data_IF_609139876235
#
_entry.id   IF_609139876235
#
_cell.length_a   1.000
_cell.length_b   1.000
_cell.length_c   1.000
_cell.angle_alpha   90.00
_cell.angle_beta   90.00
_cell.angle_gamma   90.00
#
_symmetry.space_group_name_H-M   'P 1'
#
loop_
_entity.id
_entity.type
_entity.pdbx_description
1 polymer ?
#
# COMPACT_ATOMS: atom_id res chain seq x y z
N UNK A 1 -9.87 10.12 15.46
CA UNK A 1 -8.35 10.55 15.91
C UNK A 1 -7.40 9.19 15.57
N UNK A 2 -6.29 9.12 15.24
CA UNK A 2 -5.16 7.76 15.02
C UNK A 2 -4.50 8.17 16.45
N UNK A 3 -4.47 6.82 17.03
CA UNK A 3 -3.49 7.35 18.51
C UNK A 3 -3.02 6.43 18.11
N UNK A 4 -1.04 6.74 17.69
CA UNK A 4 -0.41 6.02 18.32
C UNK A 4 0.13 5.12 18.91
N UNK A 5 0.01 3.70 18.82
CA UNK A 5 0.41 2.56 19.37
C UNK A 5 1.97 2.30 19.05
N UNK A 6 2.35 2.15 20.60
CA UNK A 6 3.37 1.20 20.77
C UNK A 6 4.09 0.31 20.32
N UNK A 7 3.18 -0.62 20.18
CA UNK A 7 3.17 -1.54 19.05
C UNK A 7 2.66 -1.95 17.68
N UNK A 8 3.65 -1.85 16.61
CA UNK A 8 3.74 -1.98 15.20
C UNK A 8 3.58 -3.30 14.76
N UNK A 9 2.56 -3.67 13.39
CA UNK A 9 2.44 -4.89 13.01
C UNK A 9 3.51 -4.74 11.47
N UNK A 10 4.72 -5.52 12.15
CA UNK A 10 5.50 -5.61 10.92
C UNK A 10 5.15 -6.22 9.70
N UNK A 11 5.39 -5.73 8.62
CA UNK A 11 5.00 -6.31 7.01
C UNK A 11 6.50 -7.02 6.93
N UNK A 12 7.54 -6.36 6.89
CA UNK A 12 9.07 -6.97 6.93
C UNK A 12 9.79 -6.47 8.20
N UNK A 13 10.65 -7.61 8.39
CA UNK A 13 11.47 -7.29 9.58
C UNK A 13 11.60 -5.36 9.66
N UNK A 14 11.99 -5.51 10.69
CA UNK A 14 13.00 -4.25 11.45
C UNK A 14 14.49 -4.52 11.41
N UNK A 15 15.08 -3.93 10.07
CA UNK A 15 16.94 -3.68 10.48
C UNK A 15 17.39 -3.88 11.43
N UNK A 16 16.98 -3.10 12.05
CA UNK A 16 17.83 -3.27 13.67
C UNK A 16 17.51 -4.72 14.11
N UNK A 17 16.43 -5.23 13.71
CA UNK A 17 16.29 -6.46 14.74
C UNK A 17 16.40 -7.90 14.13
N UNK A 18 16.81 -7.87 12.52
CA UNK A 18 16.83 -8.85 11.87
C UNK A 18 18.34 -9.40 11.69
N UNK A 19 18.11 -10.72 11.45
CA UNK A 19 19.68 -11.48 11.29
C UNK A 19 19.48 -11.59 10.00
N UNK A 20 20.88 -11.16 9.26
CA UNK A 20 20.96 -11.62 7.48
C UNK A 20 21.06 -12.73 7.82
N UNK A 21 19.92 -13.09 6.67
CA UNK A 21 19.68 -14.48 6.07
C UNK A 21 21.07 -14.54 5.29
N UNK A 22 21.01 -16.14 5.84
CA UNK A 22 22.94 -16.49 5.04
C UNK A 22 22.98 -16.83 3.57
N UNK A 23 21.89 -16.85 3.21
CA UNK A 23 21.47 -17.11 1.55
C UNK A 23 21.57 -16.08 0.70
N UNK A 24 21.29 -14.88 0.85
CA UNK A 24 21.41 -13.62 0.01
C UNK A 24 20.68 -13.63 -1.33
N UNK A 25 19.23 -14.54 -1.01
CA UNK A 25 18.78 -15.07 -2.43
C UNK A 25 17.27 -14.80 -2.07
N UNK A 26 16.65 -14.33 -0.88
CA UNK A 26 15.66 -14.21 -0.63
C UNK A 26 14.90 -13.11 -0.08
N UNK A 27 13.87 -12.23 -0.78
CA UNK A 27 13.72 -11.40 -0.36
C UNK A 27 12.38 -11.22 0.35
N UNK A 28 11.99 -10.70 1.68
CA UNK A 28 11.18 -10.98 2.51
C UNK A 28 9.92 -10.31 1.70
N UNK A 29 8.62 -11.21 1.98
CA UNK A 29 7.68 -10.80 2.17
C UNK A 29 6.61 -10.46 2.97
N UNK A 30 6.05 -9.54 2.99
CA UNK A 30 4.67 -9.27 4.14
C UNK A 30 3.62 -8.78 3.50
N UNK A 31 2.26 -9.75 4.05
CA UNK A 31 1.12 -9.52 4.02
C UNK A 31 -0.10 -9.38 5.01
N UNK A 32 -0.43 -7.67 5.13
CA UNK A 32 -1.54 -8.24 6.29
C UNK A 32 -2.92 -8.07 5.63
N UNK A 33 -3.76 -8.75 6.09
CA UNK A 33 -5.41 -8.67 5.09
C UNK A 33 -6.41 -8.72 6.29
N UNK A 34 -7.41 -8.12 6.00
CA UNK A 34 -8.62 -8.22 6.83
C UNK A 34 -9.41 -9.46 6.33
N UNK A 35 -9.97 -9.78 7.47
CA UNK A 35 -9.94 -11.77 7.27
C UNK A 35 -11.42 -11.84 6.31
N UNK A 36 -12.06 -11.18 6.46
CA UNK A 36 -13.78 -11.18 6.01
C UNK A 36 -13.52 -10.05 4.63
N UNK A 37 -13.52 -11.03 2.94
CA UNK A 37 -13.64 -10.44 1.84
C UNK A 37 -14.82 -9.30 2.15
N UNK A 38 -15.21 -8.34 1.27
CA UNK A 38 -16.36 -7.93 1.10
C UNK A 38 -16.81 -7.29 -0.96
N UNK A 39 -17.98 -7.40 -1.10
CA UNK A 39 -18.16 -6.90 -2.62
C UNK A 39 -18.44 -5.67 -2.61
N UNK A 40 -17.16 -5.17 -3.40
CA UNK A 40 -17.00 -3.70 -4.07
C UNK A 40 -17.76 -3.29 -5.07
N UNK A 41 -18.87 -2.88 -4.60
CA UNK A 41 -20.57 -2.60 -5.82
C UNK A 41 -19.96 -1.41 -7.13
N UNK A 42 -20.58 -0.83 -7.84
CA UNK A 42 -20.32 0.42 -8.35
C UNK A 42 -21.03 1.68 -7.74
N UNK A 43 -21.93 1.72 -6.42
CA UNK A 43 -21.99 2.49 -5.91
C UNK A 43 -21.32 2.93 -4.18
N UNK A 44 -20.21 1.52 -3.88
CA UNK A 44 -19.37 1.47 -2.85
C UNK A 44 -18.84 2.59 -3.10
N UNK A 45 -18.83 3.61 -1.99
CA UNK A 45 -17.39 4.48 -1.71
C UNK A 45 -16.62 3.85 -0.43
N UNK A 46 -15.15 4.64 -0.27
CA UNK A 46 -14.55 3.88 0.76
C UNK A 46 -13.71 4.90 1.49
N UNK A 47 -13.62 4.99 2.53
CA UNK A 47 -12.27 5.64 3.21
C UNK A 47 -11.22 4.58 4.17
N UNK A 48 -10.26 5.40 3.73
CA UNK A 48 -8.90 4.43 4.90
C UNK A 48 -7.69 5.66 5.22
N UNK A 49 -7.27 5.45 6.68
CA UNK A 49 -6.43 5.87 7.12
C UNK A 49 -5.49 5.18 8.23
N UNK A 50 -4.21 5.52 8.35
CA UNK A 50 -3.05 4.55 8.02
C UNK A 50 -2.25 5.32 8.74
N UNK A 51 -1.67 4.92 10.13
CA UNK A 51 -0.13 5.24 10.12
C UNK A 51 0.81 4.09 9.91
N UNK A 52 2.31 4.61 9.50
CA UNK A 52 3.39 3.46 8.64
C UNK A 52 4.50 4.20 8.57
N UNK A 53 5.53 3.49 8.63
CA UNK A 53 6.95 3.66 8.92
C UNK A 53 7.55 2.74 8.28
N UNK A 54 8.36 3.33 7.20
CA UNK A 54 9.37 2.27 6.30
C UNK A 54 11.05 3.06 6.92
N UNK A 55 11.63 1.95 7.42
CA UNK A 55 12.63 1.90 8.32
C UNK A 55 14.11 1.20 7.42
N UNK A 56 14.95 2.25 7.45
CA UNK A 56 16.04 1.70 6.10
C UNK A 56 17.54 1.71 6.65
N UNK A 57 18.26 0.59 6.67
CA UNK A 57 19.58 0.62 7.53
C UNK A 57 20.53 1.29 7.00
N UNK A 58 20.40 2.07 5.49
CA UNK A 58 21.76 2.21 4.55
C UNK A 58 21.18 3.30 3.57
N UNK A 59 22.20 3.83 3.06
CA UNK A 59 21.55 4.71 1.72
C UNK A 59 21.12 3.86 0.63
N UNK A 60 21.00 2.73 0.69
CA UNK A 60 20.36 1.50 -0.34
C UNK A 60 18.65 0.88 0.10
N UNK A 61 17.76 2.13 -0.79
CA UNK A 61 16.10 1.59 -0.30
C UNK A 61 15.64 0.33 -0.38
N UNK A 62 14.60 -0.46 -0.20
CA UNK A 62 14.44 -1.84 -0.57
C UNK A 62 13.02 -1.38 -1.49
N UNK A 63 11.85 -2.00 -1.01
CA UNK A 63 10.79 -2.08 -2.18
C UNK A 63 9.70 -1.14 -1.82
N UNK A 64 9.88 -0.85 -0.52
CA UNK A 64 9.08 -0.07 0.22
C UNK A 64 7.29 -0.92 0.56
N UNK A 65 5.97 0.03 0.52
CA UNK A 65 4.95 -1.32 0.76
C UNK A 65 3.52 -0.45 -0.38
N UNK A 66 2.58 -1.12 0.05
CA UNK A 66 1.46 -0.89 -1.01
C UNK A 66 0.21 -1.50 0.42
N UNK A 67 -0.71 0.09 0.40
CA UNK A 67 -2.02 -0.32 0.48
C UNK A 67 -3.23 -0.63 -0.46
N UNK A 68 -4.05 -2.39 -0.60
CA UNK A 68 -4.63 -2.68 -1.38
C UNK A 68 -5.58 -3.54 -1.23
N UNK A 69 -7.13 -3.28 -2.46
CA UNK A 69 -7.59 -4.43 -2.56
C UNK A 69 -7.63 -5.44 -3.70
N UNK A 70 -7.69 -6.65 -2.89
CA UNK A 70 -7.34 -7.94 -4.01
C UNK A 70 -8.07 -8.48 -4.30
N UNK A 71 -8.54 -9.52 -5.36
CA UNK A 71 -9.58 -11.02 -5.28
C UNK A 71 -8.67 -12.02 -3.95
N UNK A 72 -7.41 -12.31 -4.02
CA UNK A 72 -7.05 -12.85 -3.24
C UNK A 72 -6.30 -12.36 -2.16
N UNK A 73 -6.38 -13.15 -0.86
CA UNK A 73 -5.91 -13.13 0.27
C UNK A 73 -3.95 -13.28 0.41
N UNK A 74 -3.65 -13.95 -0.53
CA UNK A 74 -2.25 -14.47 -0.64
C UNK A 74 -1.63 -13.66 -1.87
N UNK A 75 -0.59 -13.37 -1.32
CA UNK A 75 0.24 -12.49 -2.37
C UNK A 75 0.52 -13.92 -3.82
N UNK A 76 0.80 -13.33 -4.83
CA UNK A 76 1.26 -13.98 -6.13
C UNK A 76 2.55 -15.13 -5.62
N UNK A 77 2.89 -15.77 -6.36
CA UNK A 77 4.17 -16.26 -6.51
C UNK A 77 4.97 -15.52 -7.03
N UNK A 78 6.32 -15.63 -6.04
CA UNK A 78 7.33 -14.92 -6.83
C UNK A 78 7.15 -13.24 -6.68
N UNK A 79 6.43 -13.05 -5.63
CA UNK A 79 6.38 -11.54 -6.03
C UNK A 79 6.95 -10.29 -5.03
N UNK A 80 8.08 -10.84 -4.83
CA UNK A 80 9.27 -10.58 -3.66
C UNK A 80 9.64 -9.04 -4.64
N UNK A 81 10.78 -8.25 -3.96
CA UNK A 81 11.19 -7.23 -4.61
C UNK A 81 10.50 -5.99 -5.05
N UNK A 82 10.36 -5.59 -6.02
CA UNK A 82 9.88 -4.47 -6.72
C UNK A 82 8.43 -5.08 -6.96
N UNK A 83 8.13 -6.04 -7.15
CA UNK A 83 7.12 -6.34 -7.35
C UNK A 83 5.74 -6.55 -5.94
N UNK A 84 6.41 -5.77 -4.67
CA UNK A 84 5.02 -5.27 -3.91
C UNK A 84 4.31 -6.59 -3.07
N UNK A 85 4.84 -7.58 -3.80
CA UNK A 85 3.46 -8.30 -3.35
C UNK A 85 2.19 -8.51 -4.02
N UNK A 86 2.08 -7.37 -5.44
CA UNK A 86 1.27 -7.63 -6.08
C UNK A 86 1.09 -8.41 -6.97
N UNK A 87 2.67 -8.45 -8.02
CA UNK A 87 2.54 -9.19 -8.93
C UNK A 87 3.76 -10.07 -8.92
N UNK A 88 3.68 -10.99 -9.84
CA UNK A 88 4.49 -11.99 -10.35
C UNK A 88 5.95 -11.19 -10.83
N UNK A 89 7.32 -11.26 -10.01
CA UNK A 89 8.16 -10.62 -10.98
C UNK A 89 8.98 -11.71 -11.41
N UNK A 90 9.49 -11.48 -12.52
CA UNK A 90 10.08 -12.39 -13.21
C UNK A 90 11.58 -11.59 -13.18
N UNK A 91 12.41 -12.83 -12.51
CA UNK A 91 13.62 -12.46 -12.76
C UNK A 91 14.18 -13.32 -14.17
N UNK A 92 14.32 -12.18 -15.10
CA UNK A 92 14.67 -12.91 -16.43
C UNK A 92 15.86 -12.05 -16.32
N UNK A 93 17.48 -12.47 -16.71
CA UNK A 93 18.98 -12.13 -16.97
C UNK A 93 18.43 -11.65 -18.59
N UNK A 94 17.12 -11.24 -19.25
CA UNK A 94 17.18 -10.68 -20.51
C UNK A 94 16.56 -8.92 -20.09
N UNK A 95 17.06 -8.66 -20.59
CA UNK A 95 16.93 -6.86 -20.45
C UNK A 95 15.46 -6.50 -21.78
N UNK A 96 14.89 -7.22 -22.06
CA UNK A 96 13.47 -6.85 -22.68
C UNK A 96 12.92 -7.79 -21.30
N UNK A 97 12.59 -7.15 -20.08
CA UNK A 97 11.60 -7.62 -19.31
C UNK A 97 10.20 -7.02 -19.45
N UNK A 98 9.28 -8.36 -19.45
CA UNK A 98 7.86 -7.79 -19.89
C UNK A 98 7.13 -8.22 -18.28
N UNK A 99 6.52 -6.69 -18.17
CA UNK A 99 5.43 -6.91 -17.05
C UNK A 99 4.07 -7.99 -17.42
N UNK A 100 4.10 -8.82 -16.03
CA UNK A 100 3.04 -10.09 -16.79
C UNK A 100 2.05 -9.75 -16.23
N UNK A 101 0.83 -9.98 -16.63
CA UNK A 101 -0.85 -9.86 -16.55
C UNK A 101 -0.72 -10.32 -14.64
N UNK A 102 -1.47 -9.08 -13.62
CA UNK A 102 -1.40 -9.99 -12.10
C UNK A 102 -2.27 -10.78 -12.55
N UNK A 103 -2.12 -11.95 -11.37
CA UNK A 103 -2.74 -13.35 -11.35
C UNK A 103 -3.89 -13.06 -10.18
N UNK A 104 -4.14 -12.11 -9.84
CA UNK A 104 -5.55 -11.79 -9.19
C UNK A 104 -5.56 -9.47 -9.60
N UNK A 105 -6.74 -9.78 -10.30
CA UNK A 105 -7.01 -8.52 -10.32
C UNK A 105 -6.65 -7.97 -8.88
N UNK A 106 -6.00 -6.18 -8.74
CA UNK A 106 -6.10 -5.39 -8.01
C UNK A 106 -6.17 -3.63 -8.26
N UNK A 107 -6.05 -3.12 -6.81
CA UNK A 107 -5.93 -1.66 -6.57
C UNK A 107 -5.16 -1.80 -5.93
N UNK A 108 -4.25 -0.95 -6.12
CA UNK A 108 -3.12 -0.68 -5.20
C UNK A 108 -2.99 1.12 -5.22
N UNK A 109 -2.26 1.46 -4.00
CA UNK A 109 -1.54 3.18 -3.55
C UNK A 109 0.00 2.11 -2.73
N UNK A 110 0.89 2.48 -3.90
CA UNK A 110 2.17 2.00 -3.43
C UNK A 110 2.42 3.33 -2.95
N UNK A 111 3.76 2.89 -1.60
CA UNK A 111 4.71 3.74 -1.21
C UNK A 111 6.00 3.15 -1.50
N UNK A 112 6.40 3.62 -2.37
CA UNK A 112 7.65 2.83 -3.11
C UNK A 112 9.25 3.39 -2.74
N UNK A 113 10.02 2.53 -2.49
CA UNK A 113 11.11 3.08 -1.93
C UNK A 113 12.41 2.66 -3.02
N UNK A 114 12.04 2.06 -4.06
CA UNK A 114 12.78 1.57 -5.06
C UNK A 114 12.67 2.63 -6.46
N UNK A 115 13.80 2.45 -7.38
CA UNK A 115 13.70 2.87 -9.11
C UNK A 115 13.54 1.40 -9.72
N UNK A 116 12.59 1.38 -10.70
CA UNK A 116 12.84 0.41 -11.09
C UNK A 116 12.40 0.76 -12.45
N UNK A 117 12.98 1.14 -13.75
CA UNK A 117 12.61 1.30 -14.86
C UNK A 117 11.46 0.35 -16.04
N UNK A 118 11.56 -0.43 -15.54
CA UNK A 118 10.60 -1.68 -15.60
C UNK A 118 9.38 -1.09 -15.17
N UNK A 119 9.37 -0.52 -14.31
CA UNK A 119 7.61 0.29 -13.50
C UNK A 119 7.43 1.81 -14.22
N UNK A 120 8.73 2.35 -14.41
CA UNK A 120 8.64 3.67 -14.95
C UNK A 120 9.06 4.74 -13.96
N UNK A 121 9.54 4.11 -12.56
CA UNK A 121 9.06 5.09 -11.29
C UNK A 121 10.07 6.14 -11.66
N UNK A 122 9.49 7.36 -10.89
CA UNK A 122 9.78 8.46 -11.28
C UNK A 122 11.46 8.85 -10.07
N UNK A 123 11.21 7.94 -8.90
CA UNK A 123 12.39 8.19 -8.34
C UNK A 123 12.24 7.06 -7.08
N UNK A 124 13.29 6.80 -5.83
CA UNK A 124 13.40 6.40 -5.24
C UNK A 124 12.79 6.29 -4.22
N UNK A 125 11.56 7.24 -4.51
CA UNK A 125 10.23 7.78 -3.09
C UNK A 125 9.03 8.64 -3.71
N UNK A 126 9.38 7.74 -3.87
CA UNK A 126 7.41 7.78 -4.55
C UNK A 126 5.91 7.01 -4.54
N UNK A 127 4.80 7.96 -4.44
CA UNK A 127 3.50 7.54 -4.23
C UNK A 127 2.39 7.03 -5.38
N UNK A 128 2.06 5.89 -5.86
CA UNK A 128 1.63 5.37 -7.13
C UNK A 128 -0.08 5.07 -6.73
N UNK A 129 -0.81 5.32 -7.69
CA UNK A 129 -1.97 4.44 -8.04
C UNK A 129 -1.97 3.56 -9.12
N UNK A 130 -2.15 2.25 -8.53
CA UNK A 130 -1.72 1.28 -9.00
C UNK A 130 -3.07 0.53 -9.76
N UNK A 131 -3.14 0.16 -10.88
CA UNK A 131 -4.80 -0.47 -11.18
C UNK A 131 -4.20 -1.70 -12.33
N UNK A 132 -4.07 -2.81 -11.58
CA UNK A 132 -3.57 -4.15 -12.45
C UNK A 132 -2.02 -3.88 -13.34
N UNK A 133 -1.48 -3.30 -12.23
CA UNK A 133 0.05 -2.71 -12.82
C UNK A 133 0.91 -2.06 -12.21
N UNK A 134 2.02 -2.47 -11.96
CA UNK A 134 2.87 -1.20 -10.96
C UNK A 134 3.75 -0.28 -11.75
N UNK A 135 3.29 -0.11 -13.10
CA UNK A 135 3.05 1.10 -13.63
C UNK A 135 2.29 2.01 -13.70
N UNK A 136 2.13 2.91 -12.17
CA UNK A 136 1.45 3.52 -12.42
C UNK A 136 0.41 4.00 -13.61
N UNK A 137 -1.09 4.38 -12.80
CA UNK A 137 -2.19 5.15 -13.61
C UNK A 137 -1.77 6.17 -13.53
N UNK A 138 -1.63 6.79 -12.18
CA UNK A 138 -0.87 7.97 -11.42
C UNK A 138 0.29 8.27 -10.48
N UNK A 139 1.17 9.30 -11.06
CA UNK A 139 2.11 8.91 -9.76
C UNK A 139 2.90 10.15 -9.29
N UNK A 140 3.49 10.25 -7.96
CA UNK A 140 4.04 12.02 -7.77
C UNK A 140 5.34 11.39 -7.14
N UNK A 141 6.50 11.93 -7.07
CA UNK A 141 7.77 12.01 -6.52
C UNK A 141 7.53 13.03 -5.15
N UNK A 142 8.00 11.92 -3.93
CA UNK A 142 7.62 12.58 -2.94
C UNK A 142 8.63 13.74 -2.30
N UNK A 143 9.93 13.47 -3.28
CA UNK A 143 11.02 14.86 -3.11
C UNK A 143 10.72 15.91 -3.55
N UNK A 144 9.94 15.99 -5.04
CA UNK A 144 9.67 17.08 -5.50
C UNK A 144 8.18 17.63 -5.55
N UNK A 145 8.12 17.79 -4.00
CA UNK A 145 7.00 18.78 -3.32
C UNK A 145 7.57 19.91 -2.22
N UNK A 146 6.73 21.01 -2.31
CA UNK A 146 7.01 22.09 -1.53
C UNK A 146 7.79 21.80 -0.14
N UNK A 147 7.34 20.13 0.53
CA UNK A 147 7.50 20.13 1.69
C UNK A 147 8.22 18.54 1.09
N UNK A 148 9.28 18.21 0.42
CA UNK A 148 9.92 16.75 0.64
C UNK A 148 9.42 15.39 1.83
N UNK A 149 8.83 14.71 1.18
CA UNK A 149 8.47 13.06 1.89
C UNK A 149 9.13 12.29 1.93
N UNK A 150 10.65 12.29 2.50
CA UNK A 150 11.05 11.03 1.96
C UNK A 150 10.77 9.61 3.08
N UNK A 151 10.26 8.92 1.98
CA UNK A 151 9.34 7.88 2.76
C UNK A 151 10.17 6.85 2.99
N UNK A 152 11.59 6.43 3.05
CA UNK A 152 12.57 5.44 3.96
C UNK A 152 13.56 6.56 4.70
N UNK A 153 13.15 7.71 5.96
CA UNK A 153 13.72 8.35 6.62
C UNK A 153 13.12 8.18 8.13
N UNK A 154 13.07 6.85 8.36
CA UNK A 154 12.78 6.50 9.60
C UNK A 154 11.57 7.19 10.18
N UNK A 155 10.55 8.56 9.74
CA UNK A 155 9.72 9.10 10.56
C UNK A 155 8.43 7.99 10.12
N UNK A 156 7.50 8.67 11.13
CA UNK A 156 6.44 7.69 11.00
C UNK A 156 5.26 8.74 10.12
N UNK A 157 4.40 8.49 8.89
CA UNK A 157 3.83 8.98 8.21
C UNK A 157 2.26 8.69 8.60
N UNK A 158 1.38 9.03 8.22
CA UNK A 158 0.26 9.28 8.02
C UNK A 158 -0.59 9.14 6.78
N UNK A 159 -1.14 8.26 6.00
CA UNK A 159 -2.05 8.34 5.09
C UNK A 159 -3.48 7.83 5.07
N UNK A 160 -3.94 9.01 4.15
CA UNK A 160 -5.45 8.34 3.94
C UNK A 160 -5.61 8.06 2.33
N UNK A 161 -6.73 7.24 2.10
CA UNK A 161 -6.86 7.26 0.59
C UNK A 161 -8.28 7.16 0.75
N UNK A 162 -8.72 7.35 -0.02
CA UNK A 162 -10.55 7.81 -0.39
C UNK A 162 -10.76 7.55 -1.94
N UNK A 163 -11.97 6.42 -2.43
CA UNK A 163 -12.74 6.44 -3.32
C UNK A 163 -13.74 7.33 -3.00
N UNK A 164 -14.54 7.68 -4.42
CA UNK A 164 -15.90 8.15 -4.55
C UNK A 164 -16.26 7.66 -5.52
N UNK A 165 -16.88 6.33 -5.56
CA UNK A 165 -17.92 5.89 -6.48
C UNK A 165 -18.99 6.77 -7.65
N UNK A 166 -19.16 7.42 -6.65
CA UNK A 166 -20.12 8.59 -7.70
C UNK A 166 -19.30 9.43 -8.67
N UNK A 167 -17.91 10.24 -8.16
CA UNK A 167 -17.02 10.38 -9.21
C UNK A 167 -16.02 10.01 -9.67
N UNK A 168 -16.06 8.77 -9.19
CA UNK A 168 -15.22 7.30 -9.65
C UNK A 168 -13.68 8.14 -9.36
N UNK A 169 -13.27 9.00 -8.14
CA UNK A 169 -12.48 9.44 -7.81
C UNK A 169 -11.71 8.94 -6.57
N UNK A 170 -9.99 8.74 -6.74
CA UNK A 170 -9.19 8.40 -6.30
C UNK A 170 -8.51 9.73 -5.61
N UNK A 171 -8.30 9.76 -4.14
CA UNK A 171 -7.71 10.63 -3.83
C UNK A 171 -6.35 10.09 -2.53
N UNK A 172 -5.46 10.51 -2.72
CA UNK A 172 -4.34 10.18 -1.81
C UNK A 172 -3.86 11.28 -1.07
N UNK A 173 -3.65 11.74 0.57
CA UNK A 173 -3.24 12.03 1.58
C UNK A 173 -2.21 11.55 2.64
N UNK A 174 -0.66 12.67 2.64
CA UNK A 174 -0.13 11.77 3.38
C UNK A 174 0.36 13.47 4.14
N UNK A 175 1.17 12.97 5.50
CA UNK A 175 1.90 13.77 6.19
C UNK A 175 2.99 13.07 7.40
N UNK A 176 4.09 13.89 7.44
CA UNK A 176 5.13 13.39 8.68
C UNK A 176 4.87 14.17 9.90
N UNK A 177 3.54 14.93 10.10
CA UNK A 177 3.15 15.05 11.26
C UNK A 177 3.22 14.56 12.75
N UNK A 178 4.13 15.16 13.60
CA UNK A 178 4.71 14.72 15.33
C UNK A 178 3.25 15.07 15.81
N UNK A 179 2.47 14.21 16.08
CA UNK A 179 1.24 14.53 16.90
C UNK A 179 0.05 13.83 16.02
N UNK A 180 -0.97 14.32 16.47
CA UNK A 180 -3.04 13.70 16.08
C UNK A 180 -2.65 14.26 14.62
N UNK A 181 -2.30 13.77 13.65
CA UNK A 181 -2.45 13.87 12.51
C UNK A 181 -3.72 14.12 11.90
N UNK A 182 -3.51 15.24 11.20
CA UNK A 182 -5.24 16.07 10.78
C UNK A 182 -4.58 15.82 8.93
N UNK A 183 -5.51 15.85 8.04
CA UNK A 183 -5.63 15.59 7.04
C UNK A 183 -5.25 16.69 5.93
N UNK A 184 -4.17 16.95 5.49
CA UNK A 184 -3.89 17.59 4.78
C UNK A 184 -5.16 18.28 3.98
N UNK A 185 -5.41 19.69 3.48
CA UNK A 185 -6.22 19.91 2.94
C UNK A 185 -6.41 19.60 1.59
N UNK A 186 -5.28 19.77 0.41
CA UNK A 186 -4.83 19.66 -0.67
C UNK A 186 -4.53 17.50 -0.61
N UNK A 187 -4.60 16.92 -1.82
CA UNK A 187 -4.53 15.74 -2.27
C UNK A 187 -3.23 15.61 -2.76
N UNK A 188 -1.94 14.53 -2.01
CA UNK A 188 -0.77 14.71 -2.88
C UNK A 188 -1.14 14.08 -4.60
N UNK A 189 -2.30 12.93 -4.48
CA UNK A 189 -2.23 12.43 -5.40
C UNK A 189 -3.35 12.36 -5.94
N UNK A 190 -4.15 11.97 -6.96
CA UNK A 190 -5.43 11.96 -7.74
C UNK A 190 -5.57 11.22 -8.84
N UNK A 191 -6.40 10.46 -8.77
CA UNK A 191 -6.91 9.76 -10.93
C UNK A 191 -8.07 9.26 -10.44
N UNK A 192 -8.76 9.47 -11.52
CA UNK A 192 -10.29 9.23 -11.86
C UNK A 192 -10.36 7.51 -12.46
N UNK A 193 -11.23 6.74 -11.85
CA UNK A 193 -10.94 5.61 -12.53
C UNK A 193 -12.11 5.14 -11.41
N UNK A 194 -13.26 4.16 -12.22
CA UNK A 194 -14.09 2.82 -11.50
C UNK A 194 -13.76 1.46 -11.12
N UNK A 195 -13.09 1.90 -9.86
CA UNK A 195 -12.58 0.55 -9.48
C UNK A 195 -12.95 -0.66 -9.01
N UNK A 196 -14.64 -0.70 -8.83
CA UNK A 196 -15.48 -1.58 -9.30
C UNK A 196 -15.48 -2.51 -10.38
N UNK A 197 -15.20 -2.08 -11.40
CA UNK A 197 -15.03 -2.39 -12.37
C UNK A 197 -14.02 -4.01 -12.35
N UNK A 198 -13.31 -3.74 -12.06
CA UNK A 198 -11.97 -4.56 -11.93
C UNK A 198 -12.28 -5.66 -11.06
N UNK A 199 -13.69 -5.24 -10.28
CA UNK A 199 -13.77 -6.84 -9.11
C UNK A 199 -15.01 -7.67 -9.99
N UNK A 200 -15.16 -8.86 -9.84
CA UNK A 200 -16.36 -9.50 -10.33
C UNK A 200 -16.54 -10.68 -9.59
N UNK A 201 -15.34 -10.94 -8.39
CA UNK A 201 -15.28 -11.20 -7.11
C UNK A 201 -15.31 -10.52 -5.23
N UNK A 202 -15.90 -10.85 -4.75
CA UNK A 202 -15.46 -10.19 -3.42
C UNK A 202 -13.92 -9.96 -3.34
N UNK A 203 -13.60 -9.01 -2.46
CA UNK A 203 -12.00 -8.45 -1.89
C UNK A 203 -11.65 -7.76 -1.10
N UNK A 204 -10.24 -8.37 -0.87
CA UNK A 204 -9.75 -8.39 1.05
C UNK A 204 -9.09 -6.98 0.29
N UNK A 205 -9.03 -6.34 1.49
CA UNK A 205 -8.45 -5.16 2.04
C UNK A 205 -7.50 -5.35 2.77
N UNK A 206 -5.99 -4.68 2.81
CA UNK A 206 -4.56 -4.42 3.31
C UNK A 206 -3.34 -4.16 2.99
N UNK A 207 -2.45 -4.70 3.75
CA UNK A 207 -0.57 -4.31 3.58
C UNK A 207 -0.15 -5.02 2.83
N UNK A 208 0.73 -4.77 2.10
CA UNK A 208 2.02 -5.57 1.23
C UNK A 208 3.19 -4.84 1.67
N UNK A 209 3.92 -5.42 2.27
CA UNK A 209 5.63 -4.64 1.63
C UNK A 209 6.47 -6.23 1.07
N UNK A 210 7.64 -5.84 0.53
CA UNK A 210 8.34 -6.50 0.04
C UNK A 210 10.40 -5.76 0.49
N UNK A 211 10.85 -6.67 0.74
CA UNK A 211 12.64 -6.26 0.37
C UNK A 211 12.91 -6.72 -0.94
N UNK A 212 14.47 -6.12 -1.02
CA UNK A 212 15.32 -6.36 -2.61
C UNK A 212 15.74 -7.27 -2.14
N UNK A 213 16.05 -8.46 -3.32
CA UNK A 213 16.98 -9.51 -3.62
C UNK A 213 18.55 -8.95 -3.07
N UNK A 214 19.45 -9.93 -1.94
CA UNK A 214 20.34 -9.99 -2.49
C UNK A 214 20.93 -9.66 -1.26
N UNK A 215 20.35 -8.46 -0.45
CA UNK A 215 21.01 -7.18 0.20
C UNK A 215 20.91 -7.21 1.96
N UNK A 216 20.31 -8.28 2.23
CA UNK A 216 19.86 -8.64 3.23
C UNK A 216 18.21 -7.83 3.56
N UNK A 217 18.30 -7.68 5.36
CA UNK A 217 17.08 -6.87 5.96
C UNK A 217 17.25 -5.43 5.74
N UNK A 218 17.45 -4.81 4.66
CA UNK A 218 17.96 -3.52 4.62
C UNK A 218 16.92 -2.47 4.91
N UNK A 219 15.75 -2.85 4.67
CA UNK A 219 14.16 -2.30 4.96
C UNK A 219 13.00 -2.77 5.33
N UNK A 220 12.45 -2.23 6.62
CA UNK A 220 11.05 -2.78 7.13
C UNK A 220 10.46 -1.51 7.00
N UNK A 221 9.01 -2.11 6.81
CA UNK A 221 7.64 -1.72 6.59
C UNK A 221 6.91 -2.31 7.83
N UNK A 222 6.42 -1.21 8.99
CA UNK A 222 5.36 -1.26 9.62
C UNK A 222 4.01 -0.61 9.87
N UNK A 223 3.01 -0.96 10.40
CA UNK A 223 1.52 -0.75 10.08
C UNK A 223 1.64 0.14 11.55
N UNK A 224 1.15 0.92 12.26
CA UNK A 224 1.22 1.44 13.78
C UNK A 224 -0.55 1.67 13.88
N UNK A 225 -0.82 2.07 13.07
CA UNK A 225 -2.40 1.69 13.29
C UNK A 225 -2.80 2.08 11.76
N UNK A 226 -4.37 1.37 11.88
CA UNK A 226 -5.01 1.40 10.53
C UNK A 226 -6.91 1.38 10.90
N UNK A 227 -7.42 2.68 10.08
CA UNK A 227 -8.50 2.80 9.68
C UNK A 227 -9.38 2.55 8.52
N UNK A 228 -10.51 1.53 8.65
CA UNK A 228 -11.02 1.29 7.17
C UNK A 228 -12.36 1.10 7.21
N UNK A 229 -13.21 2.23 6.20
CA UNK A 229 -14.55 2.29 6.29
C UNK A 229 -15.59 2.23 4.92
N UNK A 230 -16.14 1.38 4.72
CA UNK A 230 -16.63 1.25 3.21
C UNK A 230 -18.29 1.63 3.88
N UNK A 231 -18.55 2.54 2.86
CA UNK A 231 -20.12 2.77 2.61
C UNK A 231 -20.83 2.49 0.85
N UNK A 232 -22.14 1.80 1.27
CA UNK A 232 -22.82 1.46 -0.01
C UNK A 232 -23.93 1.47 -0.08
N UNK A 233 -24.52 2.90 -0.46
CA UNK A 233 -26.12 3.22 -0.44
C UNK A 233 -27.22 2.05 -1.13
N UNK A 234 -26.52 1.41 -1.81
CA UNK A 234 -27.45 0.26 -1.96
C UNK A 234 -27.92 -0.66 -1.60
N UNK A 235 -27.41 -0.91 -0.47
CA UNK A 235 -27.75 -1.76 0.85
C UNK A 235 -28.57 -1.09 1.84
N UNK A 236 -28.83 -0.56 1.22
CA UNK A 236 -29.55 0.38 2.78
C UNK A 236 -30.94 0.32 2.52
N UNK A 237 -31.59 -0.31 2.12
CA UNK A 237 -33.01 -1.22 2.35
C UNK A 237 -33.71 -2.39 2.67
N UNK A 238 -33.95 -1.52 4.64
CA UNK A 238 -34.38 -2.49 5.26
C UNK A 238 -34.91 -2.38 6.55
N UNK A 239 -33.61 -1.41 7.18
CA UNK A 239 -33.32 -0.97 8.71
C UNK A 239 -32.62 0.30 8.35
N UNK A 240 -33.01 1.18 9.63
CA UNK A 240 -31.78 2.24 9.59
C UNK A 240 -30.57 2.27 10.30
N UNK A 241 -29.82 1.41 9.61
CA UNK A 241 -28.41 1.23 9.65
C UNK A 241 -27.35 0.92 8.36
N UNK A 242 -26.75 2.02 7.92
CA UNK A 242 -26.03 1.99 6.35
C UNK A 242 -25.11 0.97 7.07
N UNK A 243 -25.14 -0.12 6.49
CA UNK A 243 -23.98 -1.19 6.56
C UNK A 243 -22.62 -0.44 6.34
N UNK A 244 -21.67 -0.16 7.35
CA UNK A 244 -20.65 0.37 7.17
C UNK A 244 -19.67 -0.98 7.74
N UNK A 245 -18.87 -1.16 6.90
CA UNK A 245 -17.81 -1.84 7.86
C UNK A 245 -16.96 -1.37 7.81
N UNK A 246 -16.27 -0.96 9.22
CA UNK A 246 -15.32 -0.60 9.82
C UNK A 246 -14.11 -1.79 10.47
N UNK A 247 -12.94 -1.17 10.05
CA UNK A 247 -11.88 -2.26 10.55
C UNK A 247 -10.78 -0.91 11.63
N UNK A 248 -10.87 -0.84 12.47
CA UNK A 248 -9.91 -0.36 13.21
C UNK A 248 -8.82 -1.44 13.68
N UNK A 249 -7.61 -1.22 13.85
CA UNK A 249 -6.66 -2.19 14.51
C UNK A 249 -6.81 -1.43 16.16
N UNK A 250 -6.61 -2.35 17.01
CA UNK A 250 -6.90 -2.06 18.53
C UNK A 250 -5.59 -0.98 18.60
N UNK A 251 -5.84 -0.19 19.53
CA UNK A 251 -4.50 0.78 20.28
C UNK A 251 -4.09 -0.11 21.79
N UNK A 252 -2.93 -1.22 21.28
CA UNK A 252 -2.59 -2.16 22.58
C UNK A 252 -2.42 -0.94 23.61
N UNK A 253 -2.84 -0.76 24.73
CA UNK A 253 -2.71 0.12 26.10
C UNK A 253 -1.36 -0.62 26.63
#
# INVERSE_FOLDING_TARGET
>A
PLSFSSSAIWLTPDPASAKPTVDGKIGNLGRMVYKDPFKLSSTASFTTSFAFRIVANASISGSGMAFFLSTSAKAPKDSQSGALGLVTYQNTSDLNQTVLPPPYPFFAVEFDTSLSPLYKDPSLSHIGIDINSLVSANVTDTNDTSSPLFLYNNYTFTAWVQYEAESKLIRVWMTNASGPPSRPPQPILQYTYDISTLFNQPVYVGFSSTNRFGLGNLEGAAIYAWNFSLTDPSKSSASHASSALVIALPVAL
#
